data_IF_984389642889
#
_entry.id   IF_984389642889
#
_cell.length_a   1.000
_cell.length_b   1.000
_cell.length_c   1.000
_cell.angle_alpha   90.00
_cell.angle_beta   90.00
_cell.angle_gamma   90.00
#
_symmetry.space_group_name_H-M   'P 1'
#
loop_
_entity.id
_entity.type
_entity.pdbx_description
1 polymer ?
#
# COMPACT_ATOMS: atom_id res chain seq x y z
N UNK A 1 10.04 12.27 -2.09
CA UNK A 1 8.63 11.69 -2.02
C UNK A 1 9.19 10.17 -2.44
N UNK A 2 8.91 9.14 -1.47
CA UNK A 2 9.76 7.91 -2.24
C UNK A 2 8.42 7.14 -2.02
N UNK A 3 8.75 6.43 -3.08
CA UNK A 3 7.45 5.44 -4.15
C UNK A 3 7.53 4.06 -3.53
N UNK A 4 6.48 3.04 -2.66
CA UNK A 4 6.59 2.03 -2.74
C UNK A 4 5.91 1.39 -3.47
N UNK A 5 6.68 0.00 -3.84
CA UNK A 5 5.55 -0.85 -4.51
C UNK A 5 5.91 -2.50 -4.08
N UNK A 6 5.06 -3.00 -4.60
CA UNK A 6 5.22 -4.73 -3.81
C UNK A 6 6.08 -5.08 -5.08
N UNK A 7 6.21 -6.83 -5.00
CA UNK A 7 7.27 -7.52 -5.37
C UNK A 7 6.35 -8.46 -6.82
N UNK A 8 5.35 -7.55 -7.48
CA UNK A 8 4.78 -8.07 -8.52
C UNK A 8 5.86 -8.18 -9.55
N UNK A 9 5.47 -9.30 -10.29
CA UNK A 9 6.60 -9.30 -11.55
C UNK A 9 6.64 -8.01 -12.95
N UNK A 10 5.30 -7.14 -13.29
CA UNK A 10 5.08 -6.49 -13.94
C UNK A 10 5.94 -5.02 -13.26
N UNK A 11 6.01 -5.10 -11.84
CA UNK A 11 7.10 -3.83 -11.01
C UNK A 11 8.51 -4.21 -11.13
N UNK A 12 8.82 -5.09 -11.30
CA UNK A 12 10.47 -5.80 -11.60
C UNK A 12 10.45 -6.02 -13.38
N UNK A 13 9.56 -5.47 -13.97
CA UNK A 13 10.54 -5.70 -15.59
C UNK A 13 11.53 -4.09 -15.84
N UNK A 14 12.20 -4.89 -16.03
CA UNK A 14 13.36 -3.69 -16.64
C UNK A 14 12.92 -2.06 -17.00
N UNK A 15 11.79 -2.13 -17.84
CA UNK A 15 11.37 -1.21 -18.05
C UNK A 15 10.94 0.24 -17.08
N UNK A 16 9.96 -0.88 -16.20
CA UNK A 16 9.39 -0.19 -14.86
C UNK A 16 10.76 -0.02 -13.93
N UNK A 17 11.78 -0.76 -14.18
CA UNK A 17 12.58 -0.33 -12.84
C UNK A 17 13.48 1.10 -13.48
N UNK A 18 13.82 1.04 -15.01
CA UNK A 18 14.56 2.06 -15.45
C UNK A 18 14.11 3.67 -15.65
N UNK A 19 12.18 3.32 -15.65
CA UNK A 19 11.34 4.28 -15.33
C UNK A 19 11.67 4.81 -13.79
N UNK A 20 11.48 4.34 -13.26
CA UNK A 20 11.42 4.57 -11.38
C UNK A 20 12.78 5.25 -11.04
N UNK A 21 13.75 4.42 -11.66
CA UNK A 21 15.26 5.46 -11.05
C UNK A 21 15.43 6.83 -11.93
N UNK A 22 14.66 6.99 -13.11
CA UNK A 22 14.79 8.33 -14.16
C UNK A 22 13.89 9.54 -13.13
N UNK A 23 12.95 8.31 -12.51
CA UNK A 23 11.78 9.75 -11.78
C UNK A 23 11.76 10.09 -10.11
N UNK A 24 12.51 8.88 -9.52
CA UNK A 24 12.32 9.29 -8.31
C UNK A 24 14.08 8.99 -7.46
N UNK A 25 14.40 9.49 -6.35
CA UNK A 25 15.86 9.54 -5.95
C UNK A 25 15.69 8.11 -5.38
N UNK A 26 14.66 7.78 -4.71
CA UNK A 26 14.46 6.70 -4.36
C UNK A 26 13.00 5.72 -4.42
N UNK A 27 13.12 4.58 -4.65
CA UNK A 27 11.68 3.90 -4.33
C UNK A 27 12.39 2.09 -3.44
N UNK A 28 11.38 2.24 -3.23
CA UNK A 28 11.07 0.98 -2.37
C UNK A 28 10.44 0.14 -3.26
N UNK A 29 10.98 -1.45 -3.13
CA UNK A 29 10.39 -2.71 -3.86
C UNK A 29 11.11 -2.99 -4.33
N UNK A 30 11.09 -4.64 -4.89
CA UNK A 30 12.07 -5.39 -5.48
C UNK A 30 13.16 -4.89 -6.95
N UNK A 31 14.10 -5.12 -6.07
CA UNK A 31 15.36 -4.76 -7.25
C UNK A 31 15.01 -2.50 -7.22
N UNK A 32 14.15 -1.95 -6.10
CA UNK A 32 14.60 -0.61 -5.94
C UNK A 32 15.78 -0.63 -4.93
N UNK A 33 15.96 1.13 -5.21
CA UNK A 33 17.25 1.59 -4.66
C UNK A 33 17.36 0.92 -2.56
N UNK A 34 15.62 1.27 -2.12
CA UNK A 34 15.78 0.24 -1.07
C UNK A 34 14.76 -1.40 -0.98
N UNK A 35 15.62 -2.49 -0.74
CA UNK A 35 15.11 -3.53 -0.60
C UNK A 35 13.70 -3.43 0.53
N UNK A 36 12.73 -4.22 -0.48
CA UNK A 36 11.53 -4.84 0.25
C UNK A 36 11.22 -6.56 0.19
N UNK A 37 11.11 -6.53 1.22
CA UNK A 37 10.73 -8.34 1.54
C UNK A 37 9.83 -8.94 0.34
N UNK A 38 9.64 -9.63 0.06
CA UNK A 38 8.54 -10.83 -0.17
C UNK A 38 7.37 -10.78 0.67
N UNK A 39 6.27 -11.37 0.44
CA UNK A 39 5.24 -11.45 0.72
C UNK A 39 5.02 -10.82 1.76
N UNK A 40 5.08 -9.52 1.69
CA UNK A 40 4.94 -8.31 2.92
C UNK A 40 4.11 -7.39 2.87
N UNK A 41 2.35 -7.86 2.95
CA UNK A 41 1.38 -6.90 2.88
C UNK A 41 1.08 -5.93 4.19
N UNK A 42 1.60 -7.00 5.23
CA UNK A 42 1.32 -6.42 6.53
C UNK A 42 2.55 -4.94 6.70
N UNK A 43 3.04 -4.77 6.11
CA UNK A 43 4.30 -3.62 5.73
C UNK A 43 4.07 -2.11 4.92
N UNK A 44 2.67 -3.06 3.87
CA UNK A 44 2.34 -2.37 2.88
C UNK A 44 1.25 -1.23 2.58
N UNK A 45 1.34 0.10 3.08
CA UNK A 45 0.22 0.60 3.49
C UNK A 45 -1.09 0.46 2.40
N UNK A 46 -0.40 0.46 1.12
CA UNK A 46 -1.94 0.42 0.15
C UNK A 46 -2.48 -1.17 0.65
N UNK A 47 -2.13 -2.36 1.03
CA UNK A 47 -2.51 -3.96 1.36
C UNK A 47 -3.06 -3.91 2.85
N UNK A 48 -2.60 -3.39 3.89
CA UNK A 48 -3.41 -3.22 5.06
C UNK A 48 -4.00 -2.54 5.89
N UNK A 49 -4.04 -1.20 4.93
CA UNK A 49 -4.89 -0.01 5.01
C UNK A 49 -5.91 0.17 4.12
N UNK A 50 -5.21 0.75 2.68
CA UNK A 50 -6.21 1.71 1.52
C UNK A 50 -7.29 0.58 1.29
N UNK A 51 -6.64 -0.61 0.75
CA UNK A 51 -7.57 -1.56 0.12
C UNK A 51 -8.74 -1.85 0.67
N UNK A 52 -8.77 -2.50 1.84
CA UNK A 52 -9.93 -2.84 2.77
C UNK A 52 -10.24 -1.62 3.42
N UNK A 53 -10.17 -0.26 3.38
CA UNK A 53 -10.75 0.93 3.76
C UNK A 53 -11.56 0.87 2.70
N UNK A 54 -11.09 1.14 1.68
CA UNK A 54 -12.12 1.14 0.15
C UNK A 54 -13.29 0.47 -0.12
N UNK A 55 -12.78 -0.86 0.32
CA UNK A 55 -13.86 -1.97 -0.05
C UNK A 55 -15.00 -1.75 1.28
N UNK A 56 -14.46 -1.32 2.01
CA UNK A 56 -15.71 -1.50 3.58
C UNK A 56 -16.47 -0.16 2.50
N UNK A 57 -16.32 0.73 2.32
CA UNK A 57 -17.20 2.16 1.79
C UNK A 57 -17.92 1.85 0.43
N UNK A 58 -17.02 1.13 0.04
CA UNK A 58 -17.78 0.50 -1.54
C UNK A 58 -18.80 -0.04 -1.51
N UNK A 59 -18.76 -0.82 -0.27
CA UNK A 59 -19.69 -2.20 -0.30
C UNK A 59 -20.82 -2.21 0.79
N UNK A 60 -20.74 -0.62 1.36
CA UNK A 60 -22.03 -0.41 2.33
C UNK A 60 -23.14 -0.75 1.75
N UNK A 61 -22.97 -0.42 0.45
CA UNK A 61 -24.13 -0.57 -0.91
C UNK A 61 -23.70 -1.54 -1.70
N UNK A 62 -23.76 -2.79 -1.95
CA UNK A 62 -23.40 -3.36 -3.07
C UNK A 62 -23.69 -2.52 -4.50
N UNK A 63 -21.98 -2.28 -5.29
CA UNK A 63 -22.67 -2.16 -6.42
C UNK A 63 -23.14 -3.28 -7.37
N UNK A 64 -24.47 -2.71 -8.27
CA UNK A 64 -24.46 -3.73 -8.81
C UNK A 64 -23.99 -3.99 -10.69
N UNK A 65 -23.48 -2.87 -11.02
CA UNK A 65 -23.06 -2.80 -12.63
C UNK A 65 -21.55 -1.82 -12.27
N UNK A 66 -20.67 -2.17 -13.09
CA UNK A 66 -19.23 -2.17 -13.56
C UNK A 66 -19.23 -0.39 -13.11
N UNK A 67 -19.84 0.57 -13.67
CA UNK A 67 -20.21 1.99 -13.52
C UNK A 67 -20.58 2.48 -12.14
N UNK A 68 -21.11 2.08 -11.16
CA UNK A 68 -21.45 2.10 -10.05
C UNK A 68 -20.37 2.09 -9.32
N UNK A 69 -19.86 0.75 -9.41
CA UNK A 69 -18.92 0.33 -8.94
C UNK A 69 -17.61 1.01 -9.17
N UNK A 70 -17.41 1.51 -10.12
CA UNK A 70 -16.42 2.38 -10.27
C UNK A 70 -16.12 3.71 -9.51
N UNK A 71 -17.59 4.39 -9.93
CA UNK A 71 -17.78 5.73 -9.27
C UNK A 71 -18.30 5.71 -7.75
N UNK A 72 -18.28 4.72 -7.07
CA UNK A 72 -18.02 4.08 -5.37
C UNK A 72 -16.76 4.51 -5.71
N UNK A 73 -15.46 3.24 -5.93
CA UNK A 73 -14.41 4.02 -5.94
C UNK A 73 -13.88 5.06 -5.88
N UNK A 74 -14.00 6.12 -6.77
CA UNK A 74 -13.77 7.16 -6.92
C UNK A 74 -14.26 7.93 -6.10
N UNK A 75 -15.52 7.93 -5.85
CA UNK A 75 -16.62 8.41 -4.02
C UNK A 75 -15.63 8.29 -2.85
N UNK A 76 -15.23 6.89 -2.73
CA UNK A 76 -14.70 6.59 -1.50
C UNK A 76 -13.30 7.04 -1.30
N UNK A 77 -12.67 6.70 -2.63
CA UNK A 77 -10.87 7.74 -2.58
C UNK A 77 -10.84 9.27 -2.33
N UNK A 78 -11.82 9.83 -2.89
CA UNK A 78 -11.96 11.39 -2.48
C UNK A 78 -12.32 11.37 -1.34
N UNK A 79 -13.25 10.99 -0.36
CA UNK A 79 -13.87 10.97 0.90
C UNK A 79 -12.53 10.90 1.85
N UNK A 80 -11.62 9.91 1.44
CA UNK A 80 -10.82 9.02 1.93
C UNK A 80 -9.48 10.34 2.07
N UNK A 81 -9.38 10.72 0.69
CA UNK A 81 -8.07 12.08 0.50
C UNK A 81 -8.36 13.16 1.38
N UNK A 82 -9.87 13.61 1.88
CA UNK A 82 -10.41 14.65 2.51
C UNK A 82 -9.64 14.50 4.31
N UNK A 83 -9.67 13.19 4.51
CA UNK A 83 -8.98 12.16 6.04
C UNK A 83 -7.44 12.63 6.04
N UNK A 84 -7.41 13.55 5.58
CA UNK A 84 -5.90 13.34 5.76
C UNK A 84 -4.65 13.26 7.32
N UNK A 85 -5.58 12.90 8.31
CA UNK A 85 -5.34 12.73 9.54
C UNK A 85 -4.86 11.40 9.33
N UNK A 86 -5.91 9.97 9.01
CA UNK A 86 -6.01 9.09 8.62
C UNK A 86 -5.13 8.47 7.35
N UNK A 87 -4.64 9.14 6.69
CA UNK A 87 -3.69 8.79 5.55
C UNK A 87 -2.42 9.09 6.38
N UNK A 88 -2.11 10.18 7.31
CA UNK A 88 -0.60 10.29 7.88
C UNK A 88 -0.48 9.28 8.72
N UNK A 89 -1.55 8.39 9.47
CA UNK A 89 -1.50 7.63 10.36
C UNK A 89 -1.05 6.50 9.47
N UNK A 90 -1.78 5.96 8.73
CA UNK A 90 -1.41 5.19 8.55
C UNK A 90 -0.22 4.58 7.81
N UNK A 91 0.67 5.91 6.88
CA UNK A 91 1.70 5.78 6.46
C UNK A 91 2.59 5.83 7.49
N UNK A 92 2.50 6.28 9.08
CA UNK A 92 4.09 5.99 10.13
C UNK A 92 3.18 4.88 10.61
N UNK A 93 2.51 4.05 10.33
CA UNK A 93 2.34 2.64 11.15
C UNK A 93 3.33 2.11 10.15
N UNK A 94 3.68 2.61 8.83
CA UNK A 94 4.89 1.17 8.28
C UNK A 94 6.30 1.48 9.51
N UNK A 95 6.31 2.40 10.19
CA UNK A 95 7.87 2.13 11.01
C UNK A 95 7.02 1.00 11.62
N UNK A 96 6.06 1.17 12.81
CA UNK A 96 5.74 0.21 13.66
C UNK A 96 5.23 -0.77 13.54
N UNK A 97 4.80 -1.12 12.34
CA UNK A 97 4.77 -2.87 12.12
C UNK A 97 5.74 -3.07 11.21
N UNK A 98 7.52 -2.53 10.24
CA UNK A 98 8.57 -2.99 10.60
C UNK A 98 8.67 -3.45 11.55
N UNK A 99 8.81 -2.36 12.96
CA UNK A 99 9.59 -2.78 14.52
C UNK A 99 9.02 -3.91 15.08
N UNK A 100 7.52 -4.37 14.79
CA UNK A 100 6.93 -5.53 15.45
C UNK A 100 7.48 -6.20 14.67
N UNK A 101 8.24 -6.00 13.05
CA UNK A 101 8.28 -7.36 12.08
C UNK A 101 9.92 -8.14 12.81
N UNK A 102 10.25 -7.16 13.12
CA UNK A 102 11.57 -7.04 13.48
C UNK A 102 11.71 -7.42 14.83
N UNK A 103 11.13 -7.47 15.87
CA UNK A 103 10.94 -7.78 17.10
C UNK A 103 10.82 -9.57 17.00
N UNK A 104 10.07 -9.91 15.77
CA UNK A 104 9.65 -11.33 15.54
C UNK A 104 10.54 -12.09 14.47
N UNK A 105 11.92 -11.48 14.67
CA UNK A 105 12.65 -11.97 13.63
C UNK A 105 12.10 -12.70 12.16
N UNK A 106 11.68 -11.27 11.54
CA UNK A 106 11.05 -11.76 10.21
C UNK A 106 9.26 -12.19 10.28
N UNK A 107 9.48 -13.25 10.86
CA UNK A 107 7.84 -13.78 11.29
C UNK A 107 6.46 -12.77 11.27
N UNK A 108 5.59 -13.39 11.40
CA UNK A 108 4.16 -12.85 11.38
C UNK A 108 4.51 -12.04 12.46
N UNK A 109 3.44 -11.07 12.53
CA UNK A 109 3.68 -9.79 13.67
C UNK A 109 2.31 -9.23 13.86
N UNK A 110 0.87 -9.87 13.57
CA UNK A 110 -0.19 -8.82 13.17
C UNK A 110 -1.07 -9.31 14.25
N UNK A 111 -0.92 -10.31 15.23
CA UNK A 111 -1.22 -10.63 16.42
C UNK A 111 -1.08 -9.80 17.59
N UNK A 112 0.01 -8.74 17.28
CA UNK A 112 0.93 -8.46 18.43
C UNK A 112 1.18 -6.94 18.38
N UNK A 113 -0.13 -6.30 17.04
CA UNK A 113 -0.51 -4.85 17.28
C UNK A 113 -1.87 -4.54 17.56
#
# INVERSE_FOLDING_TARGET
MILQLDGAPAHFALLVRNHLNAHYSSWIGRGGTIAWPPRSPDLTPLDFFLWGTLKRRVYVNVPNTREELAEKIIQAANELREDKAMIQRSTQHVALRATACLQRQGGHFEQFL
#
